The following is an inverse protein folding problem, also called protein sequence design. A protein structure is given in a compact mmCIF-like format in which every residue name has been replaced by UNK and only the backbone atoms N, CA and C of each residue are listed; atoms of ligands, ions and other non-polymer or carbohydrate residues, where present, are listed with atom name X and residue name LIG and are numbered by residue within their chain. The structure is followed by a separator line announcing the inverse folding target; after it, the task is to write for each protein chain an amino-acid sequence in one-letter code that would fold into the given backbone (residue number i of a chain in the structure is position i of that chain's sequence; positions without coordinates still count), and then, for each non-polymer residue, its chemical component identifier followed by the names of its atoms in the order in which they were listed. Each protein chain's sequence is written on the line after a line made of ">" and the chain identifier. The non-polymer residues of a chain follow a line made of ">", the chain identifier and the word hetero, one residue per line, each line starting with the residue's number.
data_IF_877511490035
#
_entry.id   IF_877511490035
#
_cell.length_a   1.000
_cell.length_b   1.000
_cell.length_c   1.000
_cell.angle_alpha   90.00
_cell.angle_beta   90.00
_cell.angle_gamma   90.00
#
_symmetry.space_group_name_H-M   'P 1'
#
loop_
_entity.id
_entity.type
_entity.pdbx_description
1 polymer ?
#
# COMPACT_ATOMS: atom_id res chain seq x y z
N UNK A 1 -5.49 -15.17 24.90
CA UNK A 1 -6.15 -15.79 25.96
C UNK A 1 -7.74 -14.70 25.99
N UNK A 2 -8.70 -15.12 26.25
CA UNK A 2 -10.15 -14.06 25.98
C UNK A 2 -9.59 -12.78 26.84
N UNK A 3 -8.65 -12.63 27.57
CA UNK A 3 -8.21 -11.26 27.89
C UNK A 3 -6.95 -11.17 27.88
N UNK A 4 -6.50 -11.34 26.60
CA UNK A 4 -5.36 -10.67 26.03
C UNK A 4 -5.34 -9.48 25.64
N UNK A 5 -4.76 -8.25 26.16
CA UNK A 5 -4.89 -7.22 25.70
C UNK A 5 -2.69 -6.66 25.27
N UNK A 6 -2.64 -7.36 24.94
CA UNK A 6 -1.31 -7.25 24.47
C UNK A 6 -1.32 -6.40 22.96
N UNK A 7 -0.15 -5.80 22.88
CA UNK A 7 0.07 -4.80 21.51
C UNK A 7 0.31 -5.53 20.82
N UNK A 8 -0.69 -5.79 19.44
CA UNK A 8 0.34 -6.04 18.32
C UNK A 8 0.59 -5.12 17.49
N UNK A 9 2.52 -5.20 16.84
CA UNK A 9 2.84 -4.60 15.75
C UNK A 9 1.99 -4.74 14.52
N UNK A 10 1.45 -3.31 14.09
CA UNK A 10 1.41 -2.98 12.71
C UNK A 10 2.36 -4.25 11.78
N UNK A 11 1.64 -4.26 10.59
CA UNK A 11 2.37 -5.25 9.58
C UNK A 11 3.06 -3.97 8.44
N UNK A 12 3.76 -4.26 8.39
CA UNK A 12 4.56 -3.52 7.27
C UNK A 12 4.31 -3.71 5.78
N UNK A 13 4.49 -2.55 5.10
CA UNK A 13 3.46 -2.58 3.45
C UNK A 13 2.52 -2.37 3.46
N UNK A 14 1.51 -1.90 4.42
CA UNK A 14 0.32 -1.36 4.42
C UNK A 14 -0.13 -0.56 3.86
N UNK A 15 0.02 -0.11 2.67
CA UNK A 15 -0.72 0.83 1.59
C UNK A 15 -1.76 0.24 0.71
N UNK A 16 -2.19 1.30 -0.19
CA UNK A 16 -2.74 1.09 -1.40
C UNK A 16 -1.39 1.29 -2.52
N UNK A 17 -0.67 0.31 -3.13
CA UNK A 17 -0.14 0.11 -4.57
C UNK A 17 -0.92 0.31 -5.23
N UNK A 18 -1.62 0.91 -6.30
CA UNK A 18 -2.05 1.42 -7.12
C UNK A 18 -1.80 2.59 -7.70
N UNK A 19 -1.55 2.88 -9.06
CA UNK A 19 -0.98 3.99 -9.38
C UNK A 19 -1.73 5.26 -8.75
N UNK A 20 -0.48 6.26 -9.22
CA UNK A 20 -1.20 8.03 -8.26
C UNK A 20 -2.67 8.32 -8.36
N UNK A 21 -2.79 8.09 -9.83
CA UNK A 21 -4.26 8.88 -10.69
C UNK A 21 -4.91 7.82 -10.42
N UNK A 22 -5.00 6.69 -10.29
CA UNK A 22 -6.40 5.29 -9.90
C UNK A 22 -7.30 6.22 -9.32
N UNK A 23 -8.47 5.72 -9.81
CA UNK A 23 -9.80 6.52 -9.16
C UNK A 23 -9.80 5.74 -7.80
N UNK A 24 -9.48 4.36 -7.37
CA UNK A 24 -9.48 3.77 -6.40
C UNK A 24 -8.75 4.59 -5.17
N UNK A 25 -9.17 4.41 -3.68
CA UNK A 25 -8.58 4.75 -2.80
C UNK A 25 -7.97 5.65 -2.91
N UNK A 26 -8.56 7.04 -3.93
CA UNK A 26 -7.83 8.43 -3.52
C UNK A 26 -7.03 9.36 -2.95
N UNK A 27 -7.75 9.00 -1.45
CA UNK A 27 -7.22 9.60 -0.58
C UNK A 27 -5.44 8.19 0.16
N UNK A 28 -5.10 7.39 -0.13
CA UNK A 28 -4.36 6.44 0.13
C UNK A 28 -3.06 7.15 -0.03
N UNK A 29 -2.29 6.67 1.10
CA UNK A 29 -1.04 7.32 1.65
C UNK A 29 0.04 7.88 0.40
N UNK A 30 -0.12 6.83 -0.49
CA UNK A 30 0.37 6.43 -1.79
C UNK A 30 0.84 8.21 -2.45
N UNK A 31 -0.53 9.05 -2.43
CA UNK A 31 -1.01 10.22 -2.40
C UNK A 31 -0.47 11.60 -1.39
N UNK A 32 -0.16 11.12 -0.39
CA UNK A 32 0.61 12.58 0.63
C UNK A 32 1.66 13.15 0.22
N UNK A 33 1.51 13.93 0.09
CA UNK A 33 3.09 15.22 0.03
C UNK A 33 4.02 14.41 0.60
N UNK A 34 5.19 14.59 0.28
CA UNK A 34 6.41 14.27 1.01
C UNK A 34 7.14 15.78 1.78
N UNK A 35 7.11 15.18 2.96
CA UNK A 35 7.65 16.56 4.17
C UNK A 35 9.28 17.00 3.36
N UNK A 36 9.87 18.00 3.08
CA UNK A 36 10.78 18.75 2.68
C UNK A 36 11.16 18.07 1.08
N UNK A 37 9.91 17.27 0.32
CA UNK A 37 10.37 17.41 -1.21
C UNK A 37 9.30 17.71 -1.83
N UNK A 38 9.30 19.25 -2.21
CA UNK A 38 8.07 19.67 -2.68
C UNK A 38 8.03 18.90 -4.29
N UNK A 39 6.43 18.44 -4.63
CA UNK A 39 6.21 18.38 -5.73
C UNK A 39 6.22 16.52 -5.48
N UNK A 40 6.98 16.15 -4.71
CA UNK A 40 7.01 14.81 -4.06
C UNK A 40 6.24 13.86 -3.68
N UNK A 41 5.28 13.01 -3.74
CA UNK A 41 4.12 11.90 -3.17
C UNK A 41 4.73 10.84 -3.57
N UNK A 42 4.45 10.19 -1.72
CA UNK A 42 5.02 9.04 -1.44
C UNK A 42 4.30 8.14 -0.53
N UNK A 43 4.26 6.84 -0.37
CA UNK A 43 3.33 6.29 0.59
C UNK A 43 4.35 5.68 1.73
N UNK A 44 5.62 5.89 1.69
CA UNK A 44 6.15 5.88 3.23
C UNK A 44 7.53 6.67 3.20
N UNK A 45 8.11 6.83 4.29
CA UNK A 45 9.13 7.59 5.11
C UNK A 45 10.41 7.47 3.69
N UNK A 46 10.81 6.92 3.96
CA UNK A 46 12.00 5.64 3.22
C UNK A 46 11.94 6.10 1.48
N UNK A 47 10.56 6.41 1.14
CA UNK A 47 10.77 6.27 -0.40
C UNK A 47 10.54 8.03 -0.70
N UNK A 48 10.07 9.07 0.48
CA UNK A 48 9.98 10.40 0.37
C UNK A 48 11.19 10.91 0.15
N UNK A 49 12.47 10.18 1.59
CA UNK A 49 13.60 10.73 1.20
C UNK A 49 14.27 10.14 0.47
N UNK A 50 14.05 8.98 -0.47
CA UNK A 50 15.08 8.56 -1.21
C UNK A 50 14.84 9.28 -2.36
N UNK A 51 15.73 9.02 -3.77
CA UNK A 51 15.81 9.44 -4.60
C UNK A 51 15.05 8.62 -6.24
N UNK A 52 14.02 7.26 -5.72
CA UNK A 52 13.25 6.21 -6.18
C UNK A 52 11.80 7.14 -6.32
N UNK A 53 10.95 6.64 -7.49
CA UNK A 53 9.91 7.18 -7.53
C UNK A 53 8.85 5.87 -6.86
N UNK A 54 7.45 6.26 -6.42
CA UNK A 54 6.54 5.50 -6.17
C UNK A 54 6.43 4.29 -7.41
N UNK A 55 6.55 3.24 -6.90
CA UNK A 55 6.37 2.12 -7.94
C UNK A 55 5.11 1.55 -7.78
N UNK A 56 3.69 1.30 -8.38
CA UNK A 56 2.57 0.51 -7.95
C UNK A 56 2.97 -1.07 -8.53
N UNK A 57 2.33 -1.39 -7.73
CA UNK A 57 1.96 -3.30 -7.99
C UNK A 57 0.94 -3.87 -9.46
N UNK A 58 0.32 -2.93 -9.44
CA UNK A 58 -0.52 -3.24 -11.03
C UNK A 58 -1.29 -1.78 -11.55
N UNK A 59 -1.11 -1.59 -12.91
CA UNK A 59 -1.48 -0.49 -13.53
C UNK A 59 -3.19 0.28 -13.92
N UNK A 60 -4.08 -1.62 -13.34
CA UNK A 60 -5.19 -1.12 -13.35
C UNK A 60 -5.65 -2.30 -12.05
N UNK A 61 -6.34 -1.61 -11.50
CA UNK A 61 -7.29 -2.54 -10.32
C UNK A 61 -9.11 -2.34 -10.91
N UNK A 62 -9.82 -3.58 -11.21
CA UNK A 62 -11.60 -3.07 -11.21
C UNK A 62 -11.53 -2.98 -9.48
N UNK A 63 -12.90 -2.09 -10.05
CA UNK A 63 -13.16 -2.75 -8.19
C UNK A 63 -13.95 -2.75 -7.96
N UNK A 64 -14.55 -3.93 -8.64
CA UNK A 64 -14.65 -5.72 -7.98
C UNK A 64 -14.15 -6.96 -8.56
N UNK A 65 -13.13 -6.50 -9.34
CA UNK A 65 -12.70 -7.48 -9.80
C UNK A 65 -11.27 -8.20 -8.83
N UNK A 66 -10.57 -9.17 -9.35
CA UNK A 66 -9.64 -9.69 -7.99
C UNK A 66 -8.71 -8.62 -7.35
N UNK A 67 -8.05 -8.44 -6.14
CA UNK A 67 -6.77 -7.63 -6.04
C UNK A 67 -5.73 -8.25 -6.64
N UNK A 68 -4.78 -6.99 -7.33
CA UNK A 68 -3.70 -7.33 -7.16
C UNK A 68 -2.69 -8.21 -6.50
N UNK A 69 -1.95 -9.23 -7.09
CA UNK A 69 -1.03 -9.59 -6.05
C UNK A 69 -0.23 -9.08 -5.70
N UNK A 70 -0.18 -9.49 -4.03
CA UNK A 70 0.76 -8.26 -3.06
C UNK A 70 1.77 -9.25 -2.21
N UNK A 71 2.48 -9.24 -2.51
CA UNK A 71 3.60 -9.50 -1.75
C UNK A 71 3.64 -9.53 0.14
N UNK A 72 3.32 -8.20 0.38
CA UNK A 72 3.28 -7.69 1.41
C UNK A 72 2.20 -8.95 2.21
N UNK A 73 0.99 -8.61 1.14
CA UNK A 73 -0.03 -9.40 1.90
C UNK A 73 -0.12 -11.09 2.06
N UNK A 74 0.49 -11.09 1.70
CA UNK A 74 1.42 -12.63 1.06
C UNK A 74 2.22 -13.32 2.36
N UNK A 75 3.11 -12.02 2.78
CA UNK A 75 4.24 -12.44 3.64
C UNK A 75 3.31 -12.37 4.86
N UNK A 76 2.51 -11.24 5.23
CA UNK A 76 1.51 -11.46 6.33
C UNK A 76 0.28 -12.42 6.47
N UNK A 77 0.27 -14.16 5.68
CA UNK A 77 -0.48 -15.00 5.59
C UNK A 77 -1.76 -14.53 4.90
N UNK A 78 -2.23 -13.45 3.99
CA UNK A 78 -3.43 -13.15 3.57
C UNK A 78 -3.03 -13.97 2.17
N UNK A 79 -4.14 -15.36 1.87
CA UNK A 79 -3.52 -15.60 0.33
C UNK A 79 -4.00 -14.52 -0.54
N UNK A 80 -3.62 -15.08 -2.09
CA UNK A 80 -4.37 -14.27 -3.32
C UNK A 80 -5.00 -14.00 -3.59
N UNK A 81 -6.12 -13.75 -4.04
CA UNK A 81 -7.25 -13.42 -4.64
C UNK A 81 -7.59 -15.18 -5.38
N UNK A 82 -8.70 -15.63 -5.48
CA UNK A 82 -9.20 -17.12 -6.16
C UNK A 82 -9.77 -16.50 -7.47
N UNK A 83 -10.46 -15.52 -7.45
CA UNK A 83 -10.78 -15.22 -8.77
C UNK A 83 -10.34 -14.54 -9.95
N UNK A 84 -9.26 -14.93 -9.77
CA UNK A 84 -7.90 -14.76 -10.70
C UNK A 84 -8.29 -16.03 -12.04
#
# INVERSE_FOLDING_TARGET
>A
SPADLSDIDTPDGLYCKLPQDSPIGVRGTRNFPCLGQPGKRAPTVEICESDKPFEPLAMRQHVLGPYPIDPALIAQGVPPDDRI
#
